data_IF_565941524717
#
_entry.id   IF_565941524717
#
_cell.length_a   1.000
_cell.length_b   1.000
_cell.length_c   1.000
_cell.angle_alpha   90.00
_cell.angle_beta   90.00
_cell.angle_gamma   90.00
#
_symmetry.space_group_name_H-M   'P 1'
#
loop_
_entity.id
_entity.type
_entity.pdbx_description
1 polymer ?
#
# COMPACT_ATOMS: atom_id res chain seq x y z
N UNK A 1 -7.31 -27.53 -8.14
CA UNK A 1 -7.41 -26.10 -7.78
C UNK A 1 -6.91 -26.36 -6.40
N UNK A 2 -5.43 -26.09 -6.38
CA UNK A 2 -4.86 -26.09 -5.33
C UNK A 2 -4.68 -25.41 -3.94
N UNK A 3 -5.40 -26.40 -3.25
CA UNK A 3 -5.16 -25.33 -1.42
C UNK A 3 -4.30 -25.41 -1.04
N UNK A 4 -4.24 -23.96 -0.62
CA UNK A 4 -3.02 -23.14 0.09
C UNK A 4 -2.46 -23.84 1.01
N UNK A 5 -1.60 -24.49 1.31
CA UNK A 5 -1.11 -25.20 2.53
C UNK A 5 -0.36 -24.24 3.23
N UNK A 6 -0.98 -23.83 4.53
CA UNK A 6 -0.61 -22.77 5.57
C UNK A 6 0.73 -23.12 6.15
N UNK A 7 1.73 -22.03 6.08
CA UNK A 7 3.04 -21.78 6.80
C UNK A 7 2.81 -21.49 8.28
N UNK A 8 3.25 -23.06 8.93
CA UNK A 8 3.56 -22.13 10.31
C UNK A 8 4.78 -21.76 10.28
N UNK A 9 4.61 -20.27 11.04
CA UNK A 9 5.67 -19.90 11.25
C UNK A 9 5.47 -19.44 13.15
N UNK A 10 6.25 -20.06 14.00
CA UNK A 10 6.70 -19.87 14.97
C UNK A 10 7.84 -19.03 15.28
N UNK A 11 7.59 -17.52 15.98
CA UNK A 11 8.52 -17.03 16.22
C UNK A 11 7.86 -15.82 17.57
N UNK A 12 8.19 -16.12 18.37
CA UNK A 12 8.01 -14.76 19.78
C UNK A 12 8.91 -13.52 18.77
N UNK A 13 8.13 -12.91 19.11
CA UNK A 13 8.66 -11.32 18.21
C UNK A 13 8.16 -10.08 19.27
N UNK A 14 9.24 -9.67 19.97
CA UNK A 14 9.68 -8.36 20.87
C UNK A 14 8.90 -7.43 19.82
N UNK A 15 8.16 -6.22 20.03
CA UNK A 15 7.73 -5.34 19.44
C UNK A 15 8.53 -4.01 19.56
N UNK A 16 8.74 -3.52 18.08
CA UNK A 16 9.42 -2.07 18.43
C UNK A 16 8.35 -0.96 18.29
N UNK A 17 7.56 0.20 18.97
CA UNK A 17 7.10 0.96 18.49
C UNK A 17 8.03 1.75 17.85
N UNK A 18 7.77 2.27 16.48
CA UNK A 18 8.33 3.22 16.13
C UNK A 18 7.41 4.65 16.45
N UNK A 19 7.71 5.47 17.27
CA UNK A 19 7.85 6.59 17.49
C UNK A 19 8.19 7.67 16.68
N UNK A 20 7.09 8.64 15.79
CA UNK A 20 7.30 9.55 15.07
C UNK A 20 7.87 10.50 16.06
N UNK A 21 8.72 11.15 16.36
CA UNK A 21 9.65 11.82 17.02
C UNK A 21 8.69 13.50 16.67
N UNK A 22 8.11 14.15 17.85
CA UNK A 22 8.28 15.66 17.98
C UNK A 22 8.49 16.28 18.68
N UNK A 23 9.48 17.35 18.15
CA UNK A 23 10.75 17.65 19.13
C UNK A 23 9.87 18.63 20.25
N UNK A 24 10.81 18.76 21.39
CA UNK A 24 11.21 19.68 22.54
C UNK A 24 9.78 19.57 24.18
N UNK A 25 10.70 18.86 25.00
CA UNK A 25 10.27 19.63 26.72
C UNK A 25 9.03 18.81 26.99
N UNK A 26 9.36 18.17 28.12
CA UNK A 26 9.72 17.83 29.65
C UNK A 26 9.69 16.67 30.18
N UNK A 27 11.05 16.75 30.81
CA UNK A 27 11.23 15.16 31.53
C UNK A 27 9.94 15.08 32.33
N UNK A 28 9.44 13.96 32.09
CA UNK A 28 8.19 13.56 32.83
C UNK A 28 8.53 12.08 32.97
N UNK A 29 9.05 11.04 33.70
CA UNK A 29 9.33 9.69 33.70
C UNK A 29 7.70 9.04 33.16
N UNK A 30 7.91 8.63 31.76
CA UNK A 30 6.51 7.86 31.85
C UNK A 30 6.78 6.68 32.31
N UNK A 31 5.45 6.35 32.82
CA UNK A 31 5.00 5.20 33.36
C UNK A 31 4.85 4.14 32.21
N UNK A 32 5.75 3.15 32.46
CA UNK A 32 5.64 2.17 31.40
C UNK A 32 4.13 1.77 31.45
N UNK A 33 3.26 2.16 30.67
CA UNK A 33 1.95 1.75 30.51
C UNK A 33 2.35 -0.06 29.98
N UNK A 34 1.58 -1.09 30.46
CA UNK A 34 1.69 -2.00 30.15
C UNK A 34 1.19 -2.18 28.65
N UNK A 35 2.55 -2.92 27.54
CA UNK A 35 1.92 -3.50 26.41
C UNK A 35 0.05 -3.94 26.40
N UNK A 36 -0.88 -3.56 26.15
CA UNK A 36 -2.15 -3.90 26.06
C UNK A 36 -1.85 -5.54 25.24
N UNK A 37 -2.01 -6.70 26.09
CA UNK A 37 -2.03 -7.81 25.63
C UNK A 37 -2.59 -8.04 24.30
N UNK A 38 -2.63 -7.89 23.07
CA UNK A 38 -3.77 -7.70 22.16
C UNK A 38 -4.14 -9.22 21.86
N UNK A 39 -3.99 -10.46 22.43
CA UNK A 39 -4.29 -11.66 22.65
C UNK A 39 -5.90 -11.33 22.27
N UNK A 40 -6.88 -10.55 22.19
CA UNK A 40 -8.26 -11.35 21.47
C UNK A 40 -8.37 -11.28 20.44
N UNK A 41 -8.33 -12.20 19.38
CA UNK A 41 -9.03 -12.27 18.33
C UNK A 41 -7.55 -12.97 17.40
N UNK A 42 -8.38 -13.68 16.05
CA UNK A 42 -7.76 -14.41 15.38
C UNK A 42 -7.23 -13.38 14.35
N UNK A 43 -6.50 -12.15 14.71
CA UNK A 43 -5.67 -10.97 13.39
C UNK A 43 -4.79 -11.88 12.89
N UNK A 44 -4.56 -11.91 11.91
CA UNK A 44 -3.23 -11.91 11.52
C UNK A 44 -1.90 -10.81 11.13
N UNK A 45 -1.01 -10.70 11.64
CA UNK A 45 -0.14 -9.95 10.80
C UNK A 45 0.64 -9.01 9.93
N UNK A 46 -0.74 -9.65 8.91
CA UNK A 46 -0.70 -8.80 7.42
C UNK A 46 -1.92 -7.70 8.02
N UNK A 47 -3.09 -8.06 8.33
CA UNK A 47 -4.33 -7.57 8.48
C UNK A 47 -4.24 -6.79 9.66
N UNK A 48 -3.27 -6.56 10.27
CA UNK A 48 -3.21 -5.54 11.35
C UNK A 48 -2.26 -4.50 11.02
N UNK A 49 -1.60 -4.92 9.92
CA UNK A 49 -0.44 -3.64 9.06
C UNK A 49 -1.15 -3.07 8.36
N UNK A 50 -2.11 -3.46 7.42
CA UNK A 50 -2.69 -3.68 6.56
C UNK A 50 -3.99 -2.31 7.45
N UNK A 51 -4.47 -2.35 8.21
CA UNK A 51 -5.49 -1.78 9.45
C UNK A 51 -4.54 -0.42 9.78
N UNK A 52 -3.40 -0.56 10.11
CA UNK A 52 -2.33 0.30 10.54
C UNK A 52 -2.31 1.65 9.50
N UNK A 53 -2.27 0.88 7.85
CA UNK A 53 -1.76 1.58 6.83
C UNK A 53 -3.38 1.97 6.55
N UNK A 54 -4.47 1.80 6.50
CA UNK A 54 -5.58 2.16 5.98
C UNK A 54 -5.76 3.50 7.00
N UNK A 55 -5.81 3.13 7.89
CA UNK A 55 -5.53 4.56 9.40
C UNK A 55 -5.33 5.70 8.98
N UNK A 56 -3.95 5.29 8.82
CA UNK A 56 -2.82 6.69 8.67
C UNK A 56 -3.32 7.10 7.40
N UNK A 57 -3.73 6.59 6.15
CA UNK A 57 -3.99 7.24 5.22
C UNK A 57 -5.62 8.06 5.20
N UNK A 58 -6.25 7.12 6.11
CA UNK A 58 -7.42 8.27 6.53
C UNK A 58 -6.95 9.75 7.08
N UNK A 59 -6.51 9.42 7.96
CA UNK A 59 -5.91 10.40 9.08
C UNK A 59 -4.76 11.49 8.30
N UNK A 60 -4.51 11.23 7.35
CA UNK A 60 -3.07 12.12 6.04
C UNK A 60 -4.66 12.61 5.68
N UNK A 61 -5.43 11.89 4.98
CA UNK A 61 -6.72 12.93 4.38
C UNK A 61 -7.56 13.66 5.12
N UNK A 62 -7.94 13.53 6.16
CA UNK A 62 -8.86 14.43 7.11
C UNK A 62 -8.12 15.32 7.55
N UNK A 63 -6.65 15.08 7.76
CA UNK A 63 -6.03 16.93 8.22
C UNK A 63 -5.50 17.75 6.90
N UNK A 64 -6.29 17.13 5.61
CA UNK A 64 -6.06 17.58 4.26
C UNK A 64 -7.33 17.90 3.85
N UNK A 65 -8.30 18.79 4.85
CA UNK A 65 -9.72 19.08 4.55
C UNK A 65 -10.23 19.60 3.09
N UNK A 66 -10.89 18.40 2.41
CA UNK A 66 -10.65 18.46 1.06
C UNK A 66 -11.26 19.82 0.54
N UNK A 67 -10.30 20.52 -0.03
CA UNK A 67 -10.80 21.99 -0.96
C UNK A 67 -9.53 21.83 -1.77
N UNK A 68 -9.43 21.01 -2.37
CA UNK A 68 -9.18 21.47 -3.80
C UNK A 68 -10.11 22.59 -4.73
N UNK A 69 -9.81 23.60 -3.82
CA UNK A 69 -10.48 25.06 -4.22
C UNK A 69 -8.87 25.54 -5.33
N UNK A 70 -8.44 25.44 -6.51
CA UNK A 70 -7.79 26.47 -7.23
C UNK A 70 -7.49 27.81 -6.68
N UNK A 71 -6.93 28.22 -6.14
CA UNK A 71 -6.33 29.50 -6.23
C UNK A 71 -4.91 29.91 -5.46
N UNK A 72 -4.06 30.56 -6.01
CA UNK A 72 -3.04 30.67 -5.43
C UNK A 72 -1.27 30.81 -5.74
N UNK A 73 -0.48 31.13 -6.16
CA UNK A 73 0.70 30.93 -6.34
C UNK A 73 1.02 30.68 -4.92
N UNK A 74 1.99 29.96 -4.54
CA UNK A 74 3.66 30.20 -3.97
C UNK A 74 3.55 29.15 -3.51
N UNK A 75 5.51 28.72 -3.40
CA UNK A 75 6.24 27.56 -3.20
C UNK A 75 6.25 26.44 -2.73
N UNK A 76 7.22 25.80 -2.41
CA UNK A 76 7.94 23.98 -2.92
C UNK A 76 7.05 23.82 -1.55
N UNK A 77 5.51 23.42 -1.20
CA UNK A 77 4.88 22.79 -0.01
C UNK A 77 5.03 21.89 -1.20
N UNK A 78 6.02 20.98 0.00
CA UNK A 78 5.81 19.22 0.24
C UNK A 78 4.87 18.60 0.10
N UNK A 79 4.33 17.86 -0.71
CA UNK A 79 3.04 17.78 -0.54
C UNK A 79 2.92 16.89 0.41
N UNK A 80 2.07 16.50 1.21
CA UNK A 80 2.22 15.84 2.51
C UNK A 80 1.40 14.19 2.02
N UNK A 81 2.40 13.54 2.41
CA UNK A 81 2.45 12.10 1.63
C UNK A 81 0.96 11.50 2.23
N UNK A 82 0.15 11.03 1.94
CA UNK A 82 -1.29 10.65 1.69
C UNK A 82 -1.52 8.94 1.61
N UNK A 83 -0.18 7.92 1.19
CA UNK A 83 -0.28 6.94 0.24
C UNK A 83 1.01 6.09 0.74
N UNK A 84 0.64 5.09 1.72
CA UNK A 84 1.79 4.37 2.19
C UNK A 84 1.82 2.98 1.05
N UNK A 85 2.76 2.78 0.45
CA UNK A 85 2.59 2.10 -0.59
C UNK A 85 3.16 0.56 0.25
N UNK A 86 2.71 -0.77 -0.43
CA UNK A 86 3.04 -1.68 -0.14
C UNK A 86 3.14 -2.97 -1.28
N UNK A 87 4.22 -3.84 -0.52
CA UNK A 87 4.10 -5.69 -1.31
C UNK A 87 3.35 -6.62 -0.96
N UNK A 88 2.47 -7.14 -1.20
CA UNK A 88 2.31 -8.34 -0.47
C UNK A 88 3.06 -9.80 -1.03
N UNK A 89 2.88 -10.75 -0.36
CA UNK A 89 3.92 -12.11 -0.13
C UNK A 89 2.54 -12.99 -0.12
N UNK A 90 2.20 -13.94 -0.98
CA UNK A 90 1.49 -15.18 -0.96
C UNK A 90 2.16 -16.50 -0.80
N UNK A 91 1.83 -17.32 -0.03
CA UNK A 91 2.53 -19.06 -0.20
C UNK A 91 3.77 -19.01 0.30
N UNK A 92 4.51 -19.46 -0.36
CA UNK A 92 6.09 -19.56 -0.30
C UNK A 92 6.77 -18.41 -0.12
N UNK A 93 6.15 -17.70 0.09
CA UNK A 93 6.60 -16.14 0.24
C UNK A 93 7.21 -15.46 -1.24
N UNK A 94 6.38 -16.19 -1.93
CA UNK A 94 6.65 -15.03 -3.18
C UNK A 94 5.78 -13.68 -3.37
N UNK A 95 6.81 -12.37 -3.87
CA UNK A 95 5.51 -11.74 -4.16
C UNK A 95 4.07 -11.62 -5.01
N UNK A 96 3.16 -10.89 -4.24
CA UNK A 96 1.79 -11.44 -5.24
C UNK A 96 1.54 -10.35 -6.20
N UNK A 97 1.64 -10.65 -7.33
CA UNK A 97 1.25 -10.16 -8.34
C UNK A 97 0.01 -10.43 -8.87
N UNK A 98 -0.42 -8.78 -9.23
CA UNK A 98 -2.26 -9.01 -9.79
C UNK A 98 -2.02 -8.22 -10.88
N UNK A 99 -2.97 -8.41 -11.66
CA UNK A 99 -3.54 -7.98 -12.69
C UNK A 99 -4.77 -7.78 -13.19
N UNK A 100 -4.96 -6.12 -13.72
CA UNK A 100 -6.50 -5.99 -14.18
C UNK A 100 -6.24 -5.54 -15.47
N UNK A 101 -7.69 -5.04 -16.44
CA UNK A 101 -7.88 -4.47 -17.80
C UNK A 101 -8.58 -2.92 -17.38
N UNK A 102 -7.91 -2.24 -18.42
CA UNK A 102 -8.91 -0.80 -18.30
C UNK A 102 -8.29 -0.59 -19.74
N UNK A 103 -9.27 0.36 -20.17
CA UNK A 103 -9.39 0.99 -21.27
C UNK A 103 -8.64 2.23 -21.63
N UNK A 104 -7.51 1.90 -22.86
CA UNK A 104 -7.23 3.68 -23.25
C UNK A 104 -8.26 3.89 -24.75
N UNK A 105 -7.92 5.52 -24.81
CA UNK A 105 -8.62 5.66 -26.12
C UNK A 105 -7.39 6.06 -27.04
N UNK A 106 -7.45 5.35 -28.23
CA UNK A 106 -6.32 6.00 -29.18
C UNK A 106 -6.60 7.32 -30.77
N UNK A 107 -5.80 7.56 -31.35
CA UNK A 107 -5.78 8.71 -31.69
C UNK A 107 -7.56 8.52 -32.88
N UNK A 108 -7.74 7.30 -33.17
CA UNK A 108 -8.54 6.62 -33.98
C UNK A 108 -9.88 6.80 -33.06
N UNK A 109 -9.93 7.17 -32.21
CA UNK A 109 -10.98 7.09 -31.42
C UNK A 109 -11.90 5.81 -31.16
N UNK A 110 -11.10 4.44 -31.11
CA UNK A 110 -11.72 3.24 -30.76
C UNK A 110 -10.83 3.23 -29.48
N UNK A 111 -11.82 2.51 -28.53
CA UNK A 111 -11.14 2.44 -27.65
C UNK A 111 -10.46 0.44 -26.89
N UNK A 112 -9.52 0.40 -27.16
CA UNK A 112 -9.13 -0.96 -26.85
C UNK A 112 -8.85 -1.07 -25.15
N UNK A 113 -8.81 -2.51 -25.17
CA UNK A 113 -8.42 -3.24 -23.39
C UNK A 113 -6.81 -3.03 -23.38
N UNK A 114 -6.65 -2.56 -22.83
CA UNK A 114 -4.97 -2.95 -21.86
C UNK A 114 -4.84 -3.57 -20.59
N UNK A 115 -3.88 -4.76 -20.71
CA UNK A 115 -3.70 -5.45 -18.99
C UNK A 115 -2.78 -4.78 -18.73
N UNK A 116 -2.87 -4.00 -17.24
CA UNK A 116 -1.90 -3.63 -16.00
C UNK A 116 -1.48 -4.74 -15.04
N UNK A 117 -0.50 -5.03 -15.16
CA UNK A 117 -0.17 -5.82 -13.98
C UNK A 117 0.83 -5.35 -12.98
N UNK A 118 1.02 -5.42 -11.34
CA UNK A 118 1.51 -5.08 -10.69
C UNK A 118 2.01 -5.98 -9.64
N UNK A 119 3.02 -5.15 -8.66
CA UNK A 119 3.24 -6.04 -7.33
C UNK A 119 2.55 -4.68 -6.60
N UNK A 120 2.97 -3.21 -6.67
CA UNK A 120 2.51 -2.50 -5.81
C UNK A 120 1.50 -2.32 -5.76
N UNK A 121 0.67 -2.29 -4.35
CA UNK A 121 -0.37 -1.90 -3.75
C UNK A 121 -0.84 -0.56 -3.20
N UNK A 122 -1.82 -0.07 -3.08
CA UNK A 122 -2.61 0.58 -2.21
C UNK A 122 -4.00 0.19 -1.97
N UNK A 123 -3.87 0.19 0.13
CA UNK A 123 -4.89 0.22 0.22
C UNK A 123 -6.34 0.68 0.09
N UNK A 124 -7.84 0.45 -0.03
CA UNK A 124 -8.71 1.01 -0.24
C UNK A 124 -9.72 0.93 0.97
N UNK A 125 -9.87 -0.17 1.43
CA UNK A 125 -10.82 -0.76 2.38
C UNK A 125 -10.64 -2.13 2.93
N UNK A 126 -10.79 -2.37 3.99
CA UNK A 126 -10.54 -3.84 4.45
C UNK A 126 -11.77 -3.84 5.21
N UNK A 127 -12.23 -5.03 4.73
CA UNK A 127 -13.55 -5.64 5.97
C UNK A 127 -13.54 -6.99 5.67
N UNK A 128 -13.40 -7.19 7.14
CA UNK A 128 -13.35 -8.87 7.74
C UNK A 128 -11.74 -9.32 7.14
N UNK A 129 -12.06 -10.57 6.28
CA UNK A 129 -10.90 -11.26 5.77
C UNK A 129 -10.80 -10.51 4.28
N UNK A 130 -11.31 -9.62 3.50
CA UNK A 130 -11.56 -9.54 2.53
C UNK A 130 -10.62 -7.89 2.67
N UNK A 131 -9.52 -7.90 1.55
CA UNK A 131 -9.10 -6.44 1.91
C UNK A 131 -9.15 -5.70 0.22
N UNK A 132 -9.87 -4.60 -0.21
CA UNK A 132 -9.71 -4.06 -1.22
C UNK A 132 -8.71 -3.55 -1.46
N UNK A 133 -7.63 -3.95 -2.50
CA UNK A 133 -6.11 -2.66 -3.20
C UNK A 133 -6.60 -2.33 -4.51
N UNK A 134 -5.92 -1.25 -4.77
CA UNK A 134 -5.38 -0.49 -5.81
C UNK A 134 -4.71 -0.64 -6.52
N UNK A 135 -3.94 -1.38 -7.76
CA UNK A 135 -3.00 -1.70 -8.09
C UNK A 135 -2.48 -0.27 -8.54
N UNK A 136 -0.78 0.18 -8.28
CA UNK A 136 -0.38 1.23 -8.55
C UNK A 136 0.79 0.74 -9.45
N UNK A 137 0.76 1.67 -10.69
CA UNK A 137 2.21 1.54 -11.45
C UNK A 137 3.23 2.85 -11.34
N UNK A 138 4.59 2.67 -12.05
CA UNK A 138 5.40 3.61 -12.53
C UNK A 138 5.31 4.20 -13.74
N UNK A 139 4.88 5.66 -13.93
CA UNK A 139 4.08 6.39 -15.36
C UNK A 139 4.82 5.68 -16.38
N UNK A 140 6.25 5.63 -15.98
CA UNK A 140 7.03 5.34 -17.31
C UNK A 140 5.89 4.23 -18.23
N UNK A 141 5.54 3.53 -17.57
CA UNK A 141 5.47 1.97 -17.36
C UNK A 141 3.93 1.90 -18.49
N UNK A 142 3.18 3.01 -18.20
CA UNK A 142 1.76 3.36 -18.63
C UNK A 142 2.23 3.30 -20.41
N UNK A 143 2.95 3.92 -20.72
CA UNK A 143 3.34 4.20 -22.22
C UNK A 143 3.76 2.72 -22.93
N UNK A 144 4.48 1.34 -22.60
CA UNK A 144 4.18 0.41 -23.21
C UNK A 144 3.51 -0.38 -23.02
N UNK A 145 3.35 -0.48 -24.43
CA UNK A 145 2.32 -2.13 -24.78
C UNK A 145 3.45 -3.20 -24.77
N UNK A 146 3.23 -3.80 -23.37
CA UNK A 146 4.22 -4.93 -23.52
C UNK A 146 5.36 -4.95 -21.87
N UNK A 147 5.69 -3.99 -21.55
CA UNK A 147 6.25 -4.36 -20.21
C UNK A 147 5.41 -4.67 -18.96
N UNK A 148 5.22 -5.91 -19.26
CA UNK A 148 5.14 -6.38 -17.53
C UNK A 148 6.09 -6.72 -16.47
N UNK A 149 6.07 -5.97 -15.34
CA UNK A 149 7.21 -6.09 -13.99
C UNK A 149 7.00 -7.72 -14.44
N UNK A 150 8.53 -8.42 -14.15
CA UNK A 150 8.67 -9.66 -13.57
C UNK A 150 8.44 -10.05 -12.33
N UNK A 151 9.60 -8.88 -11.74
CA UNK A 151 9.36 -9.07 -10.08
C UNK A 151 8.99 -7.83 -9.50
N UNK A 152 9.32 -7.72 -8.24
CA UNK A 152 9.10 -6.58 -7.63
C UNK A 152 10.23 -5.13 -7.94
N UNK A 153 11.30 -5.83 -7.76
CA UNK A 153 12.64 -4.73 -8.43
C UNK A 153 12.49 -4.85 -9.58
N UNK A 154 12.35 -5.54 -10.92
CA UNK A 154 11.87 -4.99 -12.26
C UNK A 154 11.13 -3.92 -12.30
N UNK A 155 9.71 -3.69 -11.39
CA UNK A 155 9.02 -2.61 -11.48
C UNK A 155 9.49 -1.78 -11.07
N UNK A 156 10.65 -1.02 -9.65
CA UNK A 156 10.81 -0.21 -8.83
C UNK A 156 12.45 0.82 -9.37
N UNK A 157 12.95 -0.35 -9.02
CA UNK A 157 14.08 -0.21 -9.08
C UNK A 157 15.05 0.82 -10.06
N UNK A 158 15.61 2.01 -9.53
CA UNK A 158 16.33 2.73 -10.40
C UNK A 158 14.89 4.14 -10.68
N UNK A 159 13.79 3.75 -10.28
CA UNK A 159 12.56 4.57 -10.53
C UNK A 159 12.02 5.57 -9.60
N UNK A 160 11.66 6.67 -9.65
CA UNK A 160 11.24 8.32 -8.89
C UNK A 160 10.60 7.68 -8.19
N UNK A 161 10.37 7.80 -6.69
CA UNK A 161 8.97 7.55 -6.06
C UNK A 161 7.94 8.49 -6.36
N UNK A 162 8.48 9.38 -7.07
CA UNK A 162 7.10 10.43 -7.67
C UNK A 162 6.46 10.37 -8.49
N UNK A 163 7.11 8.95 -9.08
CA UNK A 163 6.62 8.50 -10.76
C UNK A 163 4.96 7.60 -10.53
N UNK A 164 5.24 7.10 -9.17
CA UNK A 164 4.09 5.80 -8.62
C UNK A 164 3.00 6.77 -8.87
N UNK A 165 1.86 6.16 -9.73
CA UNK A 165 0.29 6.79 -10.01
C UNK A 165 -0.56 5.71 -9.82
N UNK A 166 -1.90 6.15 -9.84
CA UNK A 166 -3.31 5.03 -8.98
C UNK A 166 -3.51 4.57 -11.12
N UNK A 167 -4.17 3.27 -11.17
CA UNK A 167 -4.15 2.79 -12.19
C UNK A 167 -6.09 3.24 -11.94
N UNK A 168 -6.80 3.21 -10.91
CA UNK A 168 -8.63 3.12 -10.55
C UNK A 168 -8.06 1.98 -11.11
N UNK A 169 -7.85 0.26 -11.08
CA UNK A 169 -7.86 -1.11 -11.01
C UNK A 169 -7.69 -1.13 -9.63
N UNK A 170 -8.74 -1.82 -9.39
CA UNK A 170 -9.13 -2.62 -8.12
C UNK A 170 -9.42 -3.94 -8.37
N UNK A 171 -8.81 -4.61 -6.69
CA UNK A 171 -9.24 -5.86 -6.52
C UNK A 171 -9.27 -6.47 -5.27
N UNK A 172 -9.87 -7.71 -4.77
CA UNK A 172 -10.10 -7.89 -3.96
C UNK A 172 -9.43 -9.37 -3.94
N UNK A 173 -9.13 -9.63 -2.29
CA UNK A 173 -7.94 -10.05 -1.58
C UNK A 173 -8.39 -10.59 -0.33
N UNK A 174 -8.32 -11.93 -0.50
CA UNK A 174 -8.70 -12.94 1.40
C UNK A 174 -6.90 -12.58 1.35
N UNK A 175 -7.02 -12.37 2.74
CA UNK A 175 -5.88 -12.01 4.03
C UNK A 175 -5.60 -13.61 4.03
N UNK A 176 -6.68 -14.63 3.81
CA UNK A 176 -5.62 -16.24 4.20
C UNK A 176 -4.78 -16.67 3.77
N UNK A 177 -4.52 -15.60 2.52
CA UNK A 177 -3.77 -16.20 1.15
C UNK A 177 -2.15 -15.23 1.51
N UNK A 178 -2.46 -14.32 2.29
CA UNK A 178 -1.09 -13.89 2.08
C UNK A 178 -0.60 -14.06 3.55
N UNK A 179 1.18 -14.08 3.32
CA UNK A 179 2.22 -14.69 4.19
C UNK A 179 3.29 -13.46 4.80
N UNK A 180 3.06 -12.55 3.75
CA UNK A 180 3.85 -11.31 4.81
C UNK A 180 3.35 -9.81 3.93
N UNK A 181 4.02 -8.90 4.00
CA UNK A 181 3.91 -7.53 3.41
C UNK A 181 5.08 -6.78 3.97
N UNK A 182 5.11 -5.71 2.58
CA UNK A 182 6.42 -4.76 2.82
C UNK A 182 6.05 -3.56 2.70
N UNK A 183 6.30 -2.55 3.40
CA UNK A 183 5.81 -0.79 3.12
C UNK A 183 6.63 -0.49 2.29
N UNK A 184 6.23 0.72 1.73
CA UNK A 184 7.21 0.97 0.70
C UNK A 184 7.77 2.44 1.71
N UNK A 185 8.38 3.39 0.92
CA UNK A 185 8.26 4.98 1.22
C UNK A 185 7.18 5.28 0.87
N UNK A 186 6.61 6.57 1.89
CA UNK A 186 5.00 6.64 1.76
C UNK A 186 5.52 7.72 0.73
N UNK A 187 4.15 8.27 -0.02
CA UNK A 187 4.08 8.89 -1.42
C UNK A 187 2.57 9.96 -1.23
N UNK A 188 2.75 10.87 -2.27
CA UNK A 188 1.45 11.62 -2.18
C UNK A 188 0.44 11.15 -3.71
N UNK A 189 -0.25 10.16 -3.45
CA UNK A 189 -0.95 10.50 -4.81
C UNK A 189 -2.29 10.66 -4.65
#
# INVERSE_FOLDING_TARGET
MDICKKCKCSHERECYEYLWDQDEDDHKEHSKKPCKDHHKDKETCVEEILHEILLAQRKACDDDHCKHSYKGYEKERKRKKNTIPFILYCGNCKPFKASGVTTVSSHSKQKKFVCISSFIFKIIDLDDKCVTLELLIIKSDQKCENNEPKTPCNQIDGKKVDDLVKTGIFINVDLSCLCAITCLPAVCL
#
